data_IF_739260848020
#
_entry.id   IF_739260848020
#
_cell.length_a   1.000
_cell.length_b   1.000
_cell.length_c   1.000
_cell.angle_alpha   90.00
_cell.angle_beta   90.00
_cell.angle_gamma   90.00
#
_symmetry.space_group_name_H-M   'P 1'
#
loop_
_entity.id
_entity.type
_entity.pdbx_description
1 polymer ?
#
# COMPACT_ATOMS: atom_id res chain seq x y z
N UNK A 1 18.22 32.55 -2.22
CA UNK A 1 17.79 32.09 -0.61
C UNK A 1 16.88 30.58 -0.75
N UNK A 2 18.18 29.80 -0.03
CA UNK A 2 17.77 28.76 0.35
C UNK A 2 16.65 28.41 0.95
N UNK A 3 15.46 27.93 0.47
CA UNK A 3 14.43 27.98 1.18
C UNK A 3 14.10 26.83 2.54
N UNK A 4 15.28 25.98 2.74
CA UNK A 4 15.21 24.90 3.48
C UNK A 4 15.33 25.48 5.45
N UNK A 5 16.01 26.72 5.30
CA UNK A 5 16.25 27.57 6.55
C UNK A 5 15.64 28.29 7.18
N UNK A 6 14.03 28.15 6.80
CA UNK A 6 12.56 27.91 7.70
C UNK A 6 11.49 27.00 7.36
N UNK A 7 12.07 25.31 7.29
CA UNK A 7 11.53 24.47 7.26
C UNK A 7 10.20 24.40 8.46
N UNK A 8 9.01 24.72 8.12
CA UNK A 8 7.67 24.79 8.98
C UNK A 8 7.09 23.38 8.54
N UNK A 9 7.41 22.24 9.11
CA UNK A 9 6.60 20.98 8.85
C UNK A 9 5.20 20.93 8.70
N UNK A 10 4.28 20.38 8.21
CA UNK A 10 2.63 20.36 8.50
C UNK A 10 2.91 19.18 9.94
N UNK A 11 1.17 19.34 10.36
CA UNK A 11 0.62 18.68 11.46
C UNK A 11 1.40 17.00 10.76
N UNK A 12 1.85 16.48 11.37
CA UNK A 12 2.07 15.08 11.19
C UNK A 12 0.87 14.21 11.36
N UNK A 13 -0.13 14.60 12.05
CA UNK A 13 -1.32 14.07 12.55
C UNK A 13 -2.13 13.18 10.83
N UNK A 14 -2.65 11.96 10.49
CA UNK A 14 -3.15 11.55 9.54
C UNK A 14 -4.52 12.18 9.23
N UNK A 15 -4.82 12.32 7.77
CA UNK A 15 -6.00 12.67 7.78
C UNK A 15 -6.83 12.00 7.42
N UNK A 16 -8.06 12.21 8.01
CA UNK A 16 -9.22 10.97 7.61
C UNK A 16 -10.37 11.55 6.79
N UNK A 17 -10.71 11.36 5.77
CA UNK A 17 -12.31 12.34 4.99
C UNK A 17 -13.59 11.68 6.16
N UNK A 18 -14.13 12.82 6.49
CA UNK A 18 -15.57 12.34 7.32
C UNK A 18 -16.21 11.09 6.81
N UNK A 19 -16.47 10.42 5.61
CA UNK A 19 -16.94 9.79 4.79
C UNK A 19 -16.16 8.30 4.74
N UNK A 20 -14.88 8.25 5.42
CA UNK A 20 -14.51 7.23 5.21
C UNK A 20 -14.67 6.33 6.84
N UNK A 21 -14.32 4.62 6.12
CA UNK A 21 -14.53 3.60 7.16
C UNK A 21 -13.50 2.98 7.63
N UNK A 22 -13.36 2.99 8.93
CA UNK A 22 -12.39 2.45 9.67
C UNK A 22 -12.04 1.55 10.81
N UNK A 23 -12.22 0.01 10.54
CA UNK A 23 -12.05 -0.44 11.89
C UNK A 23 -11.14 -1.54 12.25
N UNK A 24 -10.30 -1.12 13.55
CA UNK A 24 -9.23 -1.67 14.01
C UNK A 24 -7.87 -1.66 12.78
N UNK A 25 -7.83 -0.62 12.30
CA UNK A 25 -6.46 0.27 11.60
C UNK A 25 -5.58 0.71 12.15
N UNK A 26 -4.42 1.02 11.53
CA UNK A 26 -3.13 1.63 12.44
C UNK A 26 -2.84 2.85 10.81
N UNK A 27 -2.84 4.18 11.17
CA UNK A 27 -2.32 5.07 10.28
C UNK A 27 -0.95 5.79 10.83
N UNK A 28 -0.04 5.75 9.90
CA UNK A 28 1.43 6.39 10.20
C UNK A 28 1.38 7.89 9.96
N UNK A 29 2.11 9.21 10.37
CA UNK A 29 2.33 10.05 10.36
C UNK A 29 1.93 10.45 8.90
N UNK A 30 1.37 11.72 8.73
CA UNK A 30 1.05 12.47 7.23
C UNK A 30 0.18 11.53 6.28
N UNK A 31 -0.34 10.06 6.54
CA UNK A 31 -1.12 9.42 5.80
C UNK A 31 -2.46 10.09 5.61
N UNK A 32 -2.80 10.08 4.29
CA UNK A 32 -4.07 10.51 3.83
C UNK A 32 -5.57 9.54 3.70
N UNK A 33 -6.52 9.32 3.64
CA UNK A 33 -7.81 8.67 3.45
C UNK A 33 -8.97 9.50 3.37
N UNK A 34 -8.91 9.03 1.49
CA UNK A 34 -9.82 10.00 0.91
C UNK A 34 -11.13 9.34 0.82
N UNK A 35 -12.49 10.05 0.59
CA UNK A 35 -13.66 9.95 0.40
C UNK A 35 -13.91 8.41 0.60
N UNK A 36 -14.93 8.18 0.97
CA UNK A 36 -15.38 7.10 0.75
C UNK A 36 -14.66 5.28 1.15
N UNK A 37 -13.52 5.69 1.24
CA UNK A 37 -12.64 4.57 1.63
C UNK A 37 -12.73 4.03 2.90
N UNK A 38 -12.95 2.11 2.59
CA UNK A 38 -12.99 1.20 3.51
C UNK A 38 -11.85 0.29 4.16
N UNK A 39 -11.31 0.78 5.32
CA UNK A 39 -10.25 -0.09 5.59
C UNK A 39 -11.00 -1.02 6.59
N UNK A 40 -10.78 -2.20 7.04
CA UNK A 40 -10.66 -3.36 8.41
C UNK A 40 -9.21 -3.99 8.38
N UNK A 41 -8.95 -3.81 9.68
CA UNK A 41 -7.81 -4.33 10.25
C UNK A 41 -6.13 -4.50 9.14
N UNK A 42 -6.02 -2.73 8.96
CA UNK A 42 -5.03 -2.08 8.24
C UNK A 42 -4.31 -1.59 8.73
N UNK A 43 -2.95 -1.83 8.69
CA UNK A 43 -2.02 -0.85 8.75
C UNK A 43 -1.71 0.00 7.51
N UNK A 44 -1.29 0.81 7.27
CA UNK A 44 -0.91 2.06 6.97
C UNK A 44 0.27 2.88 7.06
N UNK A 45 1.72 3.01 6.43
CA UNK A 45 2.67 3.55 6.40
C UNK A 45 2.63 5.08 6.57
N UNK A 46 3.26 5.45 6.90
CA UNK A 46 3.68 7.35 7.18
C UNK A 46 3.42 7.70 5.56
N UNK A 47 3.10 9.01 5.10
CA UNK A 47 3.03 9.35 3.72
C UNK A 47 2.13 9.10 2.85
N UNK A 48 1.81 7.69 3.18
CA UNK A 48 0.60 6.75 2.38
C UNK A 48 -0.54 7.02 2.33
N UNK A 49 -1.06 7.15 1.36
CA UNK A 49 -2.62 7.52 0.83
C UNK A 49 -3.18 6.92 0.21
N UNK A 50 -4.76 6.76 0.44
CA UNK A 50 -5.57 6.27 -0.14
C UNK A 50 -6.40 7.44 -1.15
N UNK A 51 -6.94 7.08 -2.45
CA UNK A 51 -7.83 7.89 -3.19
C UNK A 51 -9.37 7.33 -2.94
N UNK A 52 -10.19 8.58 -3.36
CA UNK A 52 -11.80 7.87 -2.94
C UNK A 52 -12.09 6.32 -3.12
N UNK A 53 -12.92 5.63 -2.45
CA UNK A 53 -13.83 5.17 -3.05
C UNK A 53 -12.85 3.22 -2.70
N UNK A 54 -11.58 3.42 -2.45
CA UNK A 54 -10.71 2.38 -2.68
C UNK A 54 -11.00 1.37 -0.84
N UNK A 55 -10.63 0.37 -1.23
CA UNK A 55 -10.91 -0.94 0.05
C UNK A 55 -9.88 -1.56 0.19
N UNK A 56 -9.60 -2.32 1.96
CA UNK A 56 -8.45 -3.08 2.01
C UNK A 56 -8.77 -3.23 3.06
N UNK A 57 -8.27 -4.91 3.47
CA UNK A 57 -8.95 -5.55 4.63
C UNK A 57 -7.43 -6.27 4.85
N UNK A 58 -7.48 -7.08 6.39
CA UNK A 58 -6.14 -7.86 6.36
C UNK A 58 -4.57 -7.31 5.30
N UNK A 59 -4.51 -5.96 5.90
CA UNK A 59 -3.04 -5.80 4.54
C UNK A 59 -1.96 -4.71 5.84
N UNK A 60 -0.66 -4.90 5.62
CA UNK A 60 -0.27 -3.93 5.88
C UNK A 60 0.85 -3.53 4.48
N UNK A 61 1.01 -1.58 4.73
CA UNK A 61 1.00 -0.87 3.35
C UNK A 61 2.16 -0.33 4.18
N UNK A 62 3.64 -0.55 3.22
CA UNK A 62 4.55 0.23 4.11
C UNK A 62 4.23 2.17 3.67
N UNK A 63 5.61 2.99 3.38
CA UNK A 63 5.70 4.31 3.60
C UNK A 63 5.28 4.97 2.32
N UNK A 64 4.84 5.92 2.04
CA UNK A 64 4.84 6.32 0.41
C UNK A 64 4.50 5.91 -0.47
N UNK A 65 3.13 5.06 -0.09
CA UNK A 65 2.64 4.55 -0.93
C UNK A 65 1.23 5.31 -1.73
N UNK A 66 0.76 5.02 -2.98
CA UNK A 66 0.10 6.04 -3.46
C UNK A 66 -1.26 5.14 -4.22
N UNK A 67 -1.96 4.69 -3.26
CA UNK A 67 -3.43 4.24 -3.53
C UNK A 67 -4.31 4.93 -4.18
N UNK A 68 -4.50 4.22 -5.54
CA UNK A 68 -5.42 5.17 -6.43
C UNK A 68 -6.88 4.39 -6.20
N UNK A 69 -7.10 5.48 -6.54
CA UNK A 69 -9.26 5.49 -6.40
C UNK A 69 -9.81 3.89 -7.08
N UNK A 70 -10.80 3.43 -6.01
CA UNK A 70 -11.47 2.50 -6.59
C UNK A 70 -10.86 1.20 -6.61
N UNK A 71 -9.55 1.06 -6.25
CA UNK A 71 -8.76 -0.04 -6.27
C UNK A 71 -9.70 -0.77 -4.91
N UNK A 72 -9.09 -2.45 -4.97
CA UNK A 72 -9.43 -3.35 -4.05
C UNK A 72 -8.27 -4.08 -3.72
N UNK A 73 -7.88 -4.21 -1.99
CA UNK A 73 -6.70 -4.90 -1.78
C UNK A 73 -7.24 -6.44 -0.98
N UNK A 74 -6.94 -6.65 -0.93
CA UNK A 74 -6.90 -8.38 -0.27
C UNK A 74 -8.34 -9.10 -0.55
N UNK A 75 -8.61 -8.86 -1.86
CA UNK A 75 -10.30 -9.28 -2.34
C UNK A 75 -11.13 -10.46 -1.95
N UNK A 76 -11.32 -10.83 -0.82
CA UNK A 76 -11.41 -12.18 0.05
C UNK A 76 -12.03 -13.11 -0.45
N UNK A 77 -11.89 -13.93 -0.01
CA UNK A 77 -12.29 -15.61 -1.06
C UNK A 77 -13.40 -16.19 0.09
N UNK A 78 -14.76 -16.84 -0.75
CA UNK A 78 -15.54 -17.27 -0.16
C UNK A 78 -15.08 -18.98 -0.23
N UNK A 79 -16.06 -19.40 0.92
CA UNK A 79 -15.35 -21.14 0.83
C UNK A 79 -16.31 -21.84 -0.10
N UNK A 80 -15.63 -22.43 -0.95
CA UNK A 80 -16.27 -23.01 -2.31
C UNK A 80 -15.94 -24.04 -2.21
N UNK A 81 -15.94 -24.78 -1.05
CA UNK A 81 -16.01 -26.28 -0.45
C UNK A 81 -17.24 -26.41 0.06
N UNK A 82 -18.15 -25.73 0.60
CA UNK A 82 -18.94 -25.97 1.32
C UNK A 82 -20.41 -25.95 0.13
N UNK A 83 -21.45 -26.52 1.00
CA UNK A 83 -22.64 -26.80 0.19
C UNK A 83 -23.17 -25.06 -0.24
N UNK A 84 -22.86 -23.93 0.30
CA UNK A 84 -23.03 -22.66 -0.29
C UNK A 84 -22.03 -22.35 -0.02
N UNK A 85 -21.44 -21.21 -1.44
CA UNK A 85 -21.11 -19.79 -0.68
C UNK A 85 -21.03 -18.47 0.13
N UNK A 86 -22.19 -18.60 0.14
CA UNK A 86 -23.48 -17.53 1.00
C UNK A 86 -22.29 -17.29 2.45
N UNK A 87 -22.45 -15.96 2.73
CA UNK A 87 -22.28 -15.73 4.03
C UNK A 87 -22.82 -16.57 5.18
N UNK A 88 -24.05 -16.98 5.06
CA UNK A 88 -24.94 -17.79 5.70
C UNK A 88 -24.03 -19.24 6.41
N UNK A 89 -22.69 -19.28 6.14
CA UNK A 89 -22.50 -20.58 6.01
C UNK A 89 -21.18 -20.75 7.21
N UNK A 90 -20.65 -18.98 7.02
CA UNK A 90 -19.48 -18.57 8.23
C UNK A 90 -19.34 -17.11 8.81
N UNK A 91 -20.70 -16.71 8.30
CA UNK A 91 -21.42 -15.52 9.44
C UNK A 91 -23.00 -16.28 9.55
N UNK A 92 -23.37 -16.61 9.98
CA UNK A 92 -24.63 -17.28 10.55
C UNK A 92 -25.61 -16.18 11.62
N UNK A 93 -24.83 -15.63 12.11
CA UNK A 93 -25.00 -14.11 13.33
C UNK A 93 -25.55 -12.93 12.93
N UNK A 94 -25.20 -12.93 11.52
CA UNK A 94 -25.99 -11.92 11.14
C UNK A 94 -27.73 -12.57 10.23
N UNK A 95 -28.10 -13.23 10.27
CA UNK A 95 -29.47 -13.73 10.68
C UNK A 95 -30.33 -14.50 11.66
N UNK A 96 -29.60 -15.48 12.48
CA UNK A 96 -30.17 -16.05 13.14
C UNK A 96 -29.61 -15.70 14.29
N UNK A 97 -30.24 -15.52 15.50
CA UNK A 97 -29.66 -15.37 16.91
C UNK A 97 -28.92 -16.98 17.73
N UNK A 98 -28.29 -16.66 18.47
CA UNK A 98 -26.73 -17.59 18.93
C UNK A 98 -26.23 -18.28 18.22
N UNK A 99 -25.93 -17.99 16.77
CA UNK A 99 -25.06 -18.59 15.90
C UNK A 99 -23.95 -18.18 16.21
N UNK A 100 -23.01 -18.02 16.43
CA UNK A 100 -21.48 -17.66 16.19
C UNK A 100 -21.30 -17.17 14.85
N UNK A 101 -19.80 -16.17 14.31
CA UNK A 101 -18.91 -16.23 12.91
C UNK A 101 -17.77 -17.90 13.15
N UNK A 102 -17.69 -17.96 12.43
CA UNK A 102 -16.88 -19.18 12.04
C UNK A 102 -15.39 -18.61 12.22
N UNK A 103 -15.01 -19.16 13.42
CA UNK A 103 -13.17 -18.16 13.90
C UNK A 103 -12.28 -18.94 12.92
N UNK A 104 -12.51 -20.63 12.25
CA UNK A 104 -11.78 -20.98 11.31
C UNK A 104 -11.39 -20.18 10.15
N UNK A 105 -12.64 -19.98 9.54
CA UNK A 105 -12.74 -20.08 8.25
C UNK A 105 -12.12 -18.15 8.47
N UNK A 106 -12.63 -17.25 9.16
CA UNK A 106 -12.31 -16.06 9.66
C UNK A 106 -10.23 -15.98 9.51
N UNK A 107 -9.51 -16.90 10.36
CA UNK A 107 -8.47 -17.33 10.57
C UNK A 107 -7.78 -17.64 9.10
N UNK A 108 -8.38 -18.39 8.15
CA UNK A 108 -7.53 -18.74 7.06
C UNK A 108 -7.92 -17.30 6.05
N UNK A 109 -8.94 -16.86 6.28
CA UNK A 109 -8.57 -15.32 5.69
C UNK A 109 -7.49 -14.21 5.96
N UNK A 110 -7.50 -14.27 7.15
CA UNK A 110 -6.80 -13.50 7.80
C UNK A 110 -4.79 -14.08 7.81
N UNK A 111 -5.17 -15.44 7.77
CA UNK A 111 -3.57 -15.95 7.17
C UNK A 111 -3.24 -15.62 5.84
N UNK A 112 -4.06 -14.58 5.01
CA UNK A 112 -4.54 -14.44 3.37
C UNK A 112 -3.91 -13.04 3.59
N UNK A 113 -3.26 -12.69 4.65
CA UNK A 113 -3.16 -11.09 4.78
C UNK A 113 -2.05 -10.49 3.10
N UNK A 114 -2.47 -8.97 2.54
CA UNK A 114 -1.62 -8.69 2.02
C UNK A 114 0.03 -8.20 2.43
N UNK A 115 0.70 -7.60 2.32
CA UNK A 115 1.92 -7.04 2.32
C UNK A 115 2.70 -6.51 1.24
N UNK A 116 2.11 -4.68 1.42
CA UNK A 116 2.53 -3.84 0.23
C UNK A 116 4.00 -3.15 1.08
N UNK A 117 5.42 -3.14 0.42
CA UNK A 117 6.31 -2.03 0.57
C UNK A 117 5.81 -0.93 0.79
N UNK A 118 7.11 -0.33 0.61
CA UNK A 118 7.51 1.41 0.51
C UNK A 118 7.63 1.87 -1.40
N UNK A 119 6.55 2.84 -1.36
CA UNK A 119 6.92 3.75 -2.59
C UNK A 119 5.98 2.99 -3.79
N UNK A 120 5.45 2.22 -3.09
CA UNK A 120 4.36 1.84 -3.89
C UNK A 120 3.25 2.12 -5.05
N UNK A 121 3.37 2.13 -5.94
CA UNK A 121 1.66 2.48 -6.72
C UNK A 121 0.84 1.55 -7.26
N UNK A 122 -0.38 1.89 -6.98
CA UNK A 122 -1.49 0.97 -6.66
C UNK A 122 -2.40 1.80 -7.57
N UNK A 123 -2.23 1.38 -9.05
CA UNK A 123 -3.56 1.95 -9.89
C UNK A 123 -5.08 2.32 -10.18
N UNK A 124 -5.69 2.68 -10.46
CA UNK A 124 -6.96 3.07 -10.60
C UNK A 124 -7.75 1.71 -10.46
N UNK A 125 -8.56 1.07 -9.74
CA UNK A 125 -9.43 -0.09 -9.99
C UNK A 125 -8.66 -0.58 -10.32
N UNK A 126 -7.46 -1.50 -9.42
CA UNK A 126 -6.63 -2.43 -9.54
C UNK A 126 -7.21 -3.50 -8.52
N UNK A 127 -7.40 -4.71 -8.36
CA UNK A 127 -7.30 -5.72 -7.30
C UNK A 127 -6.38 -6.33 -7.04
N UNK A 128 -5.78 -6.47 -5.62
CA UNK A 128 -4.92 -7.17 -5.34
C UNK A 128 -5.33 -8.36 -4.63
N UNK A 129 -5.23 -9.71 -5.26
CA UNK A 129 -5.30 -10.66 -4.76
C UNK A 129 -5.42 -10.73 -2.98
N UNK A 130 -5.99 -12.28 -2.06
CA UNK A 130 -5.26 -12.65 -1.07
C UNK A 130 -3.97 -13.55 -0.82
N UNK A 131 -3.34 -12.88 0.04
CA UNK A 131 -2.23 -13.72 0.58
C UNK A 131 -0.67 -13.24 -0.43
N UNK A 132 -0.90 -11.93 -1.04
CA UNK A 132 0.23 -11.86 -2.01
C UNK A 132 1.16 -10.29 -1.51
N UNK A 133 2.54 -10.37 -1.73
CA UNK A 133 2.91 -9.18 -1.22
C UNK A 133 3.81 -8.40 -3.05
N UNK A 134 3.89 -7.25 -2.66
CA UNK A 134 4.28 -6.22 -3.58
C UNK A 134 5.40 -5.82 -2.90
N UNK A 135 6.64 -5.21 -3.49
CA UNK A 135 7.45 -5.38 -3.40
C UNK A 135 7.84 -3.65 -3.33
N UNK A 136 8.96 -3.35 -2.59
CA UNK A 136 9.49 -1.40 -2.93
C UNK A 136 9.44 -1.14 -3.80
N UNK A 137 8.41 0.10 -4.22
CA UNK A 137 8.72 0.98 -5.73
C UNK A 137 8.04 0.19 -6.74
N UNK A 138 7.51 -1.10 -6.31
CA UNK A 138 6.77 -1.31 -7.57
C UNK A 138 5.57 -0.51 -8.10
N UNK A 139 4.87 -0.98 -9.12
CA UNK A 139 4.15 -0.25 -9.70
C UNK A 139 3.16 -1.38 -10.97
N UNK A 140 1.92 -1.00 -10.11
CA UNK A 140 0.69 -1.98 -10.35
C UNK A 140 -0.43 -0.88 -11.06
N UNK A 141 -0.29 -1.25 -12.97
CA UNK A 141 -1.50 -0.77 -13.51
C UNK A 141 -2.56 -0.61 -13.01
N UNK A 142 -3.39 0.15 -13.83
CA UNK A 142 -5.08 0.86 -13.27
C UNK A 142 -5.66 -0.58 -13.84
N UNK A 143 -6.74 -0.90 -12.90
CA UNK A 143 -7.41 -2.49 -13.67
C UNK A 143 -6.86 -3.53 -13.80
N UNK A 144 -5.64 -3.56 -13.17
CA UNK A 144 -5.24 -5.11 -13.23
C UNK A 144 -5.45 -5.68 -12.19
N UNK A 145 -5.94 -7.45 -12.53
CA UNK A 145 -5.80 -8.36 -10.99
C UNK A 145 -4.80 -8.46 -11.00
N UNK A 146 -3.62 -8.38 -9.73
CA UNK A 146 -2.87 -8.98 -8.96
C UNK A 146 -3.06 -10.39 -8.46
N UNK A 147 -2.68 -11.47 -9.32
CA UNK A 147 -2.64 -12.92 -8.75
C UNK A 147 -1.57 -13.51 -8.08
N UNK A 148 0.00 -12.71 -7.99
CA UNK A 148 1.09 -13.40 -7.43
C UNK A 148 1.66 -11.96 -7.15
N UNK A 149 2.51 -12.42 -6.31
CA UNK A 149 3.77 -11.12 -5.55
C UNK A 149 4.25 -10.36 -6.94
N UNK A 150 4.74 -9.70 -6.79
CA UNK A 150 5.26 -8.67 -7.04
C UNK A 150 6.56 -8.17 -6.76
N UNK A 151 7.73 -8.38 -7.73
CA UNK A 151 9.41 -7.73 -6.96
C UNK A 151 9.42 -6.62 -6.55
N UNK A 152 9.99 -6.55 -6.03
CA UNK A 152 10.22 -4.47 -6.20
C UNK A 152 10.39 -3.71 -7.58
N UNK A 153 10.50 -2.50 -7.54
CA UNK A 153 10.52 -1.78 -8.95
C UNK A 153 10.14 -2.89 -9.96
N UNK A 154 9.16 -3.52 -10.14
CA UNK A 154 8.34 -4.28 -11.31
C UNK A 154 7.22 -3.21 -11.07
N UNK A 155 7.34 -3.57 -12.68
CA UNK A 155 5.70 -2.44 -13.37
C UNK A 155 4.90 -4.04 -14.13
N UNK A 156 3.95 -3.84 -13.41
CA UNK A 156 2.69 -5.20 -13.69
C UNK A 156 1.40 -4.66 -14.25
N UNK A 157 0.87 -5.31 -15.15
CA UNK A 157 -0.22 -5.02 -15.50
C UNK A 157 -0.88 -5.87 -16.12
N UNK A 158 -2.57 -5.79 -16.28
CA UNK A 158 -3.45 -6.52 -16.91
C UNK A 158 -4.21 -7.59 -15.98
N UNK A 159 -5.26 -8.28 -16.94
CA UNK A 159 -5.86 -9.57 -16.14
C UNK A 159 -5.61 -10.86 -16.43
N UNK A 160 -5.06 -12.03 -15.92
CA UNK A 160 -4.33 -11.52 -14.95
C UNK A 160 -3.50 -10.74 -15.02
N UNK A 161 -2.84 -9.99 -14.27
CA UNK A 161 -1.27 -9.21 -14.08
C UNK A 161 -0.19 -10.06 -14.16
N UNK A 162 0.54 -9.12 -15.68
CA UNK A 162 2.00 -9.71 -16.22
C UNK A 162 3.06 -8.89 -15.76
N UNK A 163 4.01 -9.18 -15.51
CA UNK A 163 5.40 -8.09 -15.31
C UNK A 163 5.28 -7.32 -16.70
N UNK A 164 5.63 -6.05 -17.16
CA UNK A 164 5.69 -5.63 -17.88
C UNK A 164 6.98 -5.19 -18.29
N UNK A 165 7.75 -4.91 -17.34
CA UNK A 165 9.04 -4.31 -17.17
C UNK A 165 9.89 -3.93 -15.74
N UNK A 166 11.12 -4.05 -15.70
CA UNK A 166 11.17 -3.34 -14.41
C UNK A 166 11.59 -1.76 -14.41
N UNK A 167 11.09 -0.51 -13.45
CA UNK A 167 11.16 0.75 -13.48
C UNK A 167 12.71 0.84 -13.95
N UNK A 168 13.67 0.40 -13.15
CA UNK A 168 15.10 0.70 -12.83
C UNK A 168 15.81 -0.44 -13.70
N UNK A 169 16.89 -0.31 -13.89
CA UNK A 169 18.15 -1.59 -14.15
C UNK A 169 18.65 -1.91 -12.90
N UNK A 170 18.87 -3.35 -12.21
CA UNK A 170 18.86 -3.89 -11.09
C UNK A 170 20.22 -3.23 -10.36
N UNK A 171 21.28 -2.81 -10.61
CA UNK A 171 22.42 -1.92 -9.78
C UNK A 171 21.50 -0.77 -9.76
N UNK A 172 20.43 0.11 -9.81
CA UNK A 172 19.99 1.00 -9.84
C UNK A 172 19.23 0.96 -8.85
N UNK A 173 18.17 -0.04 -8.96
CA UNK A 173 17.37 -0.78 -7.94
C UNK A 173 17.95 -0.94 -7.03
N UNK A 174 19.11 -1.74 -6.66
CA UNK A 174 20.02 -1.83 -5.69
C UNK A 174 20.20 -0.86 -4.42
N UNK A 175 21.14 0.44 -5.44
CA UNK A 175 21.44 1.36 -4.53
C UNK A 175 20.00 1.98 -3.72
N UNK A 176 18.98 2.35 -4.73
CA UNK A 176 17.57 2.40 -3.77
C UNK A 176 17.09 1.84 -2.35
N UNK A 177 17.65 0.33 -2.52
CA UNK A 177 16.76 -0.11 -1.83
C UNK A 177 18.09 0.00 -0.37
N UNK A 178 19.28 0.55 -0.52
CA UNK A 178 20.27 0.83 0.53
C UNK A 178 20.03 1.87 0.62
N UNK A 179 19.79 2.95 0.11
CA UNK A 179 19.88 4.29 0.47
C UNK A 179 18.41 4.54 1.50
N UNK A 180 17.63 3.23 1.26
CA UNK A 180 16.34 3.68 2.20
C UNK A 180 16.00 4.92 2.43
N UNK A 181 15.46 5.72 1.48
CA UNK A 181 14.88 7.13 1.48
C UNK A 181 14.06 7.19 2.61
N UNK A 182 12.83 6.62 2.53
CA UNK A 182 11.54 6.39 3.21
C UNK A 182 11.72 5.85 4.15
N UNK A 183 12.70 5.94 4.40
CA UNK A 183 13.18 5.72 6.41
C UNK A 183 14.02 7.03 7.22
N UNK A 184 14.09 8.26 6.09
CA UNK A 184 14.70 9.25 6.09
C UNK A 184 13.65 10.26 7.31
N UNK A 185 14.28 11.36 8.01
CA UNK A 185 13.93 12.01 8.84
C UNK A 185 12.84 13.25 8.00
N UNK A 186 11.88 13.63 8.36
CA UNK A 186 11.18 14.68 7.52
C UNK A 186 11.94 16.11 7.19
N UNK A 187 12.82 16.45 8.07
CA UNK A 187 14.31 16.85 7.72
C UNK A 187 15.26 17.12 6.48
N UNK A 188 15.21 15.81 6.85
CA UNK A 188 16.28 15.45 5.28
C UNK A 188 15.45 15.36 4.09
N UNK A 189 14.41 14.73 4.26
CA UNK A 189 13.26 14.37 3.00
C UNK A 189 13.01 15.88 2.25
N UNK A 190 13.11 17.09 3.52
CA UNK A 190 12.46 18.29 3.12
C UNK A 190 13.88 18.97 1.99
N UNK A 191 15.15 18.35 2.79
CA UNK A 191 16.01 18.67 2.05
C UNK A 191 16.27 18.39 0.67
N UNK A 192 16.07 17.17 0.63
CA UNK A 192 16.50 16.31 -0.47
C UNK A 192 15.36 15.88 -2.07
N UNK A 193 14.01 16.65 -1.42
CA UNK A 193 12.88 17.08 -2.48
C UNK A 193 13.20 17.83 -3.71
N UNK A 194 14.37 18.69 -3.73
CA UNK A 194 14.43 19.79 -4.68
C UNK A 194 15.55 18.76 -5.56
N UNK A 195 16.60 17.68 -4.98
CA UNK A 195 17.28 17.01 -5.75
C UNK A 195 16.17 15.55 -6.43
N UNK A 196 15.65 15.27 -5.69
CA UNK A 196 14.72 14.32 -6.47
C UNK A 196 13.76 14.52 -7.59
N UNK A 197 13.96 16.03 -7.34
CA UNK A 197 12.93 16.13 -8.43
C UNK A 197 13.70 16.93 -9.86
N UNK A 198 14.91 17.50 -9.04
CA UNK A 198 16.05 17.77 -10.62
C UNK A 198 16.89 17.20 -11.26
N UNK A 199 17.63 16.23 -10.13
CA UNK A 199 18.82 15.30 -10.53
C UNK A 199 18.34 14.11 -11.11
N UNK A 200 19.21 13.68 -12.92
CA UNK A 200 19.91 12.09 -12.67
C UNK A 200 19.57 11.33 -11.54
N UNK A 201 18.73 10.24 -11.71
CA UNK A 201 18.64 9.17 -10.59
C UNK A 201 20.10 8.63 -10.15
N UNK A 202 20.91 8.50 -10.86
CA UNK A 202 22.49 7.96 -10.87
C UNK A 202 22.91 9.75 -9.67
N UNK A 203 22.73 10.89 -10.42
CA UNK A 203 23.87 11.79 -9.65
C UNK A 203 22.68 12.41 -8.57
N UNK A 204 21.32 11.89 -8.18
CA UNK A 204 20.79 11.81 -6.68
C UNK A 204 21.59 10.92 -6.13
N UNK A 205 21.82 9.74 -6.79
CA UNK A 205 22.22 8.50 -5.77
C UNK A 205 23.52 8.76 -5.13
N UNK A 206 24.63 9.25 -6.41
CA UNK A 206 25.70 9.33 -5.75
C UNK A 206 25.94 10.42 -4.71
N UNK A 207 25.20 11.62 -4.54
CA UNK A 207 24.80 12.40 -3.61
C UNK A 207 24.70 12.66 -2.54
N UNK A 208 23.53 11.57 -2.28
CA UNK A 208 22.67 11.01 -1.31
C UNK A 208 23.22 10.02 -0.15
N UNK A 209 24.03 9.13 -1.18
CA UNK A 209 24.45 7.95 -0.40
C UNK A 209 26.19 7.82 0.50
N UNK A 210 26.67 9.05 -0.06
CA UNK A 210 27.99 9.91 0.39
C UNK A 210 27.24 10.63 1.70
N UNK A 211 26.16 10.97 2.04
CA UNK A 211 25.71 11.70 2.97
C UNK A 211 24.84 10.89 4.16
N UNK A 212 25.23 9.47 3.71
CA UNK A 212 24.71 8.10 4.24
C UNK A 212 25.77 7.62 5.46
N UNK A 213 27.10 7.79 5.02
CA UNK A 213 28.41 7.56 5.63
C UNK A 213 28.84 8.39 6.70
#
# INVERSE_FOLDING_TARGET
MDRTENLVLKDPEPRIHPTAELKACKLGRYASIGERVVLREVSVGDFSYFERHAEAIYTTIGKFCSIAANSRINALEHPIERITQHKLSYRPNEYFRWLGVDAAFRARRQAKAVSIGNDVWIGHGAVIMPGISIGNGAIVGANSVVTRNVPAYTIVAGVPAKPLRMRFPSEIAARIESLAWWDWPPEKLAKAVPDMQALPIEDFLDRWEQEHS
#
